data_IF_802966400749
#
_entry.id   IF_802966400749
#
_cell.length_a   1.000
_cell.length_b   1.000
_cell.length_c   1.000
_cell.angle_alpha   90.00
_cell.angle_beta   90.00
_cell.angle_gamma   90.00
#
_symmetry.space_group_name_H-M   'P 1'
#
loop_
_entity.id
_entity.type
_entity.pdbx_description
1 polymer ?
#
# COMPACT_ATOMS: atom_id res chain seq x y z
N UNK A 1 -33.90 35.91 58.62
CA UNK A 1 -32.95 34.65 58.03
C UNK A 1 -32.98 34.56 56.41
N UNK A 2 -32.16 35.34 55.08
CA UNK A 2 -32.46 35.32 53.83
C UNK A 2 -31.26 34.66 53.72
N UNK A 3 -32.29 33.60 52.85
CA UNK A 3 -31.38 31.94 51.88
C UNK A 3 -30.86 32.51 51.00
N UNK A 4 -29.85 32.85 51.14
CA UNK A 4 -29.02 33.04 49.54
C UNK A 4 -28.92 31.45 48.93
N UNK A 5 -29.67 31.52 47.68
CA UNK A 5 -29.17 30.27 46.64
C UNK A 5 -28.63 30.42 45.82
N UNK A 6 -27.47 29.57 45.76
CA UNK A 6 -26.57 29.86 44.94
C UNK A 6 -26.69 28.72 44.03
N UNK A 7 -27.12 28.95 42.64
CA UNK A 7 -26.89 28.54 41.56
C UNK A 7 -25.74 28.16 40.97
N UNK A 8 -25.59 26.61 40.75
CA UNK A 8 -24.44 25.94 40.72
C UNK A 8 -24.77 25.86 39.15
N UNK A 9 -24.26 26.96 38.34
CA UNK A 9 -24.48 26.38 36.28
C UNK A 9 -23.59 25.37 36.17
N UNK A 10 -23.63 24.30 35.99
CA UNK A 10 -22.85 23.20 35.01
C UNK A 10 -22.79 23.71 33.69
N UNK A 11 -21.73 23.89 33.66
CA UNK A 11 -21.36 24.36 32.06
C UNK A 11 -20.64 23.16 31.83
N UNK A 12 -21.54 22.22 31.02
CA UNK A 12 -21.18 21.34 30.11
C UNK A 12 -20.61 21.62 28.71
N UNK A 13 -19.32 21.38 29.03
CA UNK A 13 -18.35 21.22 28.04
C UNK A 13 -18.65 20.45 26.70
N UNK A 14 -19.44 20.94 26.13
CA UNK A 14 -19.54 19.61 24.99
C UNK A 14 -18.56 19.83 23.91
N UNK A 15 -17.23 18.83 24.18
CA UNK A 15 -16.40 18.29 23.63
C UNK A 15 -16.92 17.87 22.23
N UNK A 16 -16.79 18.68 21.25
CA UNK A 16 -16.79 18.45 20.20
C UNK A 16 -15.67 17.41 19.40
N UNK A 17 -16.99 16.12 19.37
CA UNK A 17 -16.05 14.92 18.92
C UNK A 17 -15.70 15.20 17.27
N UNK A 18 -14.72 15.53 16.92
CA UNK A 18 -14.80 15.58 15.61
C UNK A 18 -14.58 14.47 15.18
N UNK A 19 -15.78 14.12 14.44
CA UNK A 19 -16.12 12.99 13.89
C UNK A 19 -15.18 12.85 12.57
N UNK A 20 -14.27 11.42 12.90
CA UNK A 20 -13.14 11.24 12.40
C UNK A 20 -14.02 10.86 10.92
N UNK A 21 -13.37 11.25 9.48
CA UNK A 21 -13.93 11.41 8.07
C UNK A 21 -14.15 9.86 7.41
N UNK A 22 -15.12 9.07 7.50
CA UNK A 22 -15.23 8.05 6.53
C UNK A 22 -14.44 8.03 5.91
N UNK A 23 -14.32 6.31 5.41
CA UNK A 23 -12.88 6.19 4.03
C UNK A 23 -14.64 6.05 3.09
N UNK A 24 -14.05 7.14 2.17
CA UNK A 24 -15.06 6.66 0.49
C UNK A 24 -14.58 6.93 -0.03
N UNK A 25 -14.29 5.26 -0.97
CA UNK A 25 -13.51 5.81 -2.08
C UNK A 25 -14.04 6.42 -2.85
N UNK A 26 -13.33 6.81 -4.17
CA UNK A 26 -13.66 7.92 -5.43
C UNK A 26 -14.08 7.17 -6.09
N UNK A 27 -14.41 6.23 -6.47
CA UNK A 27 -14.72 5.61 -7.31
C UNK A 27 -15.24 4.38 -6.87
N UNK A 28 -16.16 3.04 -7.58
CA UNK A 28 -16.25 1.79 -7.25
C UNK A 28 -14.99 0.73 -7.04
N UNK A 29 -14.84 0.27 -6.11
CA UNK A 29 -13.91 -0.69 -6.21
C UNK A 29 -13.51 -1.46 -7.20
N UNK A 30 -12.27 -1.72 -7.96
CA UNK A 30 -12.14 -2.90 -8.72
C UNK A 30 -12.78 -4.10 -8.71
N UNK A 31 -13.02 -4.56 -9.56
CA UNK A 31 -13.04 -6.44 -9.56
C UNK A 31 -11.93 -6.83 -9.69
N UNK A 32 -11.70 -8.07 -8.41
CA UNK A 32 -12.43 -8.83 -8.12
C UNK A 32 -12.67 -8.62 -6.24
N UNK A 33 -12.19 -7.27 -6.09
CA UNK A 33 -11.79 -6.42 -4.75
C UNK A 33 -13.23 -6.08 -4.40
N UNK A 34 -14.08 -5.63 -5.07
CA UNK A 34 -15.51 -5.17 -4.55
C UNK A 34 -16.33 -6.44 -4.46
N UNK A 35 -16.14 -7.46 -5.04
CA UNK A 35 -16.92 -8.72 -4.99
C UNK A 35 -16.53 -9.14 -3.55
N UNK A 36 -15.38 -8.82 -3.29
CA UNK A 36 -14.74 -10.37 -1.65
C UNK A 36 -14.38 -8.76 -0.76
N UNK A 37 -14.73 -7.18 -0.81
CA UNK A 37 -14.50 -6.68 0.50
C UNK A 37 -15.70 -6.85 1.41
N UNK A 38 -14.51 -6.34 2.71
CA UNK A 38 -15.56 -6.23 4.07
C UNK A 38 -15.02 -5.42 4.40
N UNK A 39 -16.49 -4.65 5.22
CA UNK A 39 -16.14 -3.14 5.86
C UNK A 39 -15.31 -3.90 7.37
N UNK A 40 -14.99 -2.69 7.90
CA UNK A 40 -13.82 -3.00 9.05
C UNK A 40 -13.68 -1.24 9.55
N UNK A 41 -13.96 -1.28 10.61
CA UNK A 41 -13.79 -0.24 11.96
C UNK A 41 -12.62 1.08 11.01
N UNK A 42 -11.94 0.72 10.23
CA UNK A 42 -11.52 2.08 10.01
C UNK A 42 -11.86 2.21 8.49
N UNK A 43 -12.40 1.81 8.10
CA UNK A 43 -13.39 2.40 7.49
C UNK A 43 -14.47 3.34 7.54
N UNK A 44 -14.79 3.47 8.50
CA UNK A 44 -15.72 4.19 9.76
C UNK A 44 -14.74 5.55 10.21
N UNK A 45 -14.04 5.38 10.20
CA UNK A 45 -12.95 6.36 11.57
C UNK A 45 -11.54 6.81 10.81
N UNK A 46 -10.84 6.14 9.59
CA UNK A 46 -10.68 7.30 8.55
C UNK A 46 -10.34 7.91 7.12
N UNK A 47 -10.71 8.80 6.48
CA UNK A 47 -10.84 9.21 5.23
C UNK A 47 -9.55 8.94 4.55
N UNK A 48 -9.51 9.44 3.48
CA UNK A 48 -8.50 8.93 2.51
C UNK A 48 -7.25 9.86 3.20
N UNK A 49 -7.29 10.97 3.38
CA UNK A 49 -6.09 11.98 4.03
C UNK A 49 -5.55 11.06 5.08
N UNK A 50 -6.23 10.48 5.82
CA UNK A 50 -5.24 10.00 6.86
C UNK A 50 -5.38 11.69 8.08
N UNK A 51 -4.19 11.09 8.92
CA UNK A 51 -3.67 12.20 9.72
C UNK A 51 -2.18 12.84 9.28
N UNK A 52 -2.11 12.89 7.70
CA UNK A 52 -1.09 13.65 7.56
C UNK A 52 -0.73 14.67 8.18
N UNK A 53 0.44 15.05 8.36
CA UNK A 53 0.93 15.97 9.23
C UNK A 53 1.17 17.46 8.33
N UNK A 54 1.13 16.94 6.97
CA UNK A 54 1.39 18.39 6.03
C UNK A 54 0.54 17.83 5.07
N UNK A 55 0.52 18.93 4.21
CA UNK A 55 -0.30 19.23 2.69
C UNK A 55 0.17 18.28 1.98
N UNK A 56 1.90 17.86 1.81
CA UNK A 56 2.48 16.90 1.00
C UNK A 56 2.04 15.42 1.66
N UNK A 57 2.10 15.26 2.62
CA UNK A 57 1.60 14.01 3.30
C UNK A 57 0.28 13.46 3.09
N UNK A 58 -1.12 14.15 3.29
CA UNK A 58 -2.52 13.82 2.85
C UNK A 58 -2.59 13.44 1.25
N UNK A 59 -1.37 14.51 0.46
CA UNK A 59 -1.72 13.92 -0.96
C UNK A 59 -1.03 12.54 -1.13
N UNK A 60 0.26 12.50 -0.13
CA UNK A 60 0.18 11.33 -0.55
C UNK A 60 -0.63 10.11 -0.07
N UNK A 61 -1.13 10.05 0.93
CA UNK A 61 -2.33 9.19 1.39
C UNK A 61 -2.96 9.00 0.97
N UNK A 62 -3.87 10.37 0.54
CA UNK A 62 -4.92 10.43 -1.07
C UNK A 62 -4.40 9.52 -2.00
N UNK A 63 -3.41 9.16 -2.89
CA UNK A 63 -3.03 8.39 -3.51
C UNK A 63 -2.53 6.66 -2.90
N UNK A 64 -2.01 6.82 -1.89
CA UNK A 64 -1.65 6.13 -1.23
C UNK A 64 -3.41 5.10 -1.13
N UNK A 65 -4.27 5.48 -0.54
CA UNK A 65 -6.07 5.38 -0.64
C UNK A 65 -6.44 5.26 -1.67
N UNK A 66 -5.77 5.33 -3.21
CA UNK A 66 -6.33 5.39 -4.49
C UNK A 66 -6.65 4.07 -4.77
N UNK A 67 -8.43 3.77 -4.99
CA UNK A 67 -8.20 2.72 -5.54
C UNK A 67 -8.70 2.55 -7.17
N UNK A 68 -8.63 3.58 -7.68
CA UNK A 68 -9.10 3.91 -8.89
C UNK A 68 -8.40 3.95 -10.16
N UNK A 69 -7.50 3.07 -10.11
CA UNK A 69 -6.57 2.71 -11.22
C UNK A 69 -7.41 1.67 -12.29
N UNK A 70 -7.54 2.41 -13.32
CA UNK A 70 -8.80 1.70 -13.96
C UNK A 70 -8.07 1.24 -15.53
N UNK A 71 -8.43 0.36 -16.36
CA UNK A 71 -7.97 -0.53 -17.74
C UNK A 71 -7.46 -1.61 -17.78
N UNK A 72 -6.67 -2.22 -18.80
CA UNK A 72 -5.63 -3.40 -18.71
C UNK A 72 -4.56 -3.03 -17.73
N UNK A 73 -4.32 -4.20 -16.39
CA UNK A 73 -3.17 -3.72 -15.74
C UNK A 73 -2.23 -4.19 -16.76
N UNK A 74 -1.00 -3.02 -16.95
CA UNK A 74 0.34 -2.96 -17.58
C UNK A 74 1.20 -4.42 -16.37
N UNK A 75 1.63 -5.44 -17.70
CA UNK A 75 2.65 -6.11 -16.79
C UNK A 75 4.11 -5.78 -16.49
N UNK A 76 4.44 -5.32 -14.79
CA UNK A 76 5.59 -5.01 -14.80
C UNK A 76 6.82 -5.77 -14.93
N UNK A 77 8.46 -6.13 -15.27
CA UNK A 77 9.27 -6.41 -14.84
C UNK A 77 10.09 -5.32 -13.79
N UNK A 78 10.96 -6.41 -13.20
CA UNK A 78 12.04 -5.81 -12.23
C UNK A 78 12.80 -4.58 -12.22
N UNK A 79 12.78 -4.53 -13.73
CA UNK A 79 13.85 -3.57 -14.73
C UNK A 79 13.24 -2.02 -14.53
N UNK A 80 11.56 -2.33 -15.05
CA UNK A 80 10.85 -1.35 -15.27
C UNK A 80 10.87 -0.49 -13.71
N UNK A 81 10.67 -1.47 -12.42
CA UNK A 81 10.82 -0.96 -11.54
C UNK A 81 12.06 0.00 -11.22
N UNK A 82 13.12 -0.55 -11.69
CA UNK A 82 14.08 0.37 -11.48
C UNK A 82 14.56 1.41 -12.47
N UNK A 83 13.94 1.62 -13.44
CA UNK A 83 13.79 2.70 -14.52
C UNK A 83 12.96 3.66 -13.47
N UNK A 84 11.65 3.24 -13.26
CA UNK A 84 11.07 3.99 -12.33
C UNK A 84 11.59 5.03 -11.35
N UNK A 85 12.76 4.26 -10.69
CA UNK A 85 13.51 4.78 -9.65
C UNK A 85 14.49 5.86 -10.04
N UNK A 86 15.14 4.93 -10.91
CA UNK A 86 16.50 5.82 -11.52
C UNK A 86 15.71 7.47 -12.54
N UNK A 87 14.17 7.56 -12.74
CA UNK A 87 14.30 8.66 -13.22
C UNK A 87 13.38 9.56 -12.36
N UNK A 88 12.79 8.52 -11.17
CA UNK A 88 12.31 9.35 -10.13
C UNK A 88 14.01 10.30 -9.22
N UNK A 89 14.84 9.62 -9.05
CA UNK A 89 16.11 10.22 -8.42
C UNK A 89 16.51 11.42 -9.63
N UNK A 90 16.47 11.33 -11.26
CA UNK A 90 16.84 12.50 -11.83
C UNK A 90 15.54 13.71 -11.80
N UNK A 91 14.48 13.74 -11.69
CA UNK A 91 13.66 14.43 -11.32
C UNK A 91 14.34 15.06 -9.67
N UNK A 92 14.67 14.73 -8.97
CA UNK A 92 15.05 14.67 -7.47
C UNK A 92 16.40 15.64 -7.49
N UNK A 93 17.41 14.76 -7.98
CA UNK A 93 18.23 15.60 -8.54
C UNK A 93 18.49 16.79 -9.59
N UNK A 94 17.69 16.95 -9.84
CA UNK A 94 17.02 18.55 -11.36
C UNK A 94 16.36 19.37 -10.06
N UNK A 95 16.11 18.56 -8.95
CA UNK A 95 15.70 19.76 -7.82
C UNK A 95 14.04 19.74 -8.57
N UNK A 96 12.96 19.10 -9.44
CA UNK A 96 11.99 18.70 -9.66
C UNK A 96 10.97 18.30 -8.72
N UNK A 97 11.67 17.45 -7.60
CA UNK A 97 10.54 16.62 -6.93
C UNK A 97 11.23 16.94 -5.60
N UNK A 98 10.82 16.42 -4.14
CA UNK A 98 11.81 16.39 -3.33
C UNK A 98 10.87 14.61 -2.69
N UNK A 99 11.80 14.21 -2.00
CA UNK A 99 10.73 12.91 -1.32
C UNK A 99 12.54 12.12 0.25
N UNK A 100 12.04 11.46 0.80
CA UNK A 100 12.55 10.74 1.96
C UNK A 100 12.28 11.82 3.35
N UNK A 101 12.12 11.07 4.01
CA UNK A 101 11.55 11.92 5.38
C UNK A 101 9.72 12.04 5.37
N UNK A 102 9.02 13.49 6.38
CA UNK A 102 8.26 14.48 6.34
C UNK A 102 7.40 15.08 5.45
N UNK A 103 8.96 14.82 4.30
CA UNK A 103 7.94 15.93 3.21
C UNK A 103 8.11 14.63 1.41
N UNK A 104 6.91 14.35 1.41
CA UNK A 104 7.21 13.48 0.40
C UNK A 104 7.03 14.62 -0.62
N UNK A 105 6.51 14.01 -2.41
CA UNK A 105 6.64 14.95 -2.96
C UNK A 105 5.19 15.83 -2.97
N UNK A 106 4.79 17.08 -2.83
CA UNK A 106 3.85 17.85 -2.17
C UNK A 106 3.16 18.18 -3.74
N UNK A 107 3.60 18.15 -4.86
CA UNK A 107 3.02 17.82 -6.17
C UNK A 107 3.57 16.74 -6.42
N UNK A 108 2.76 15.62 -7.37
CA UNK A 108 2.95 14.41 -7.70
C UNK A 108 2.94 14.53 -9.16
N UNK A 109 2.27 15.48 -9.90
CA UNK A 109 2.19 15.82 -11.47
C UNK A 109 3.26 14.66 -11.97
N UNK A 110 4.73 15.33 -11.86
CA UNK A 110 5.73 14.57 -12.73
C UNK A 110 5.84 13.17 -12.07
N UNK A 111 5.07 12.53 -11.40
CA UNK A 111 5.32 11.17 -11.39
C UNK A 111 4.11 10.36 -12.08
N UNK A 112 3.14 11.06 -12.60
CA UNK A 112 1.92 9.99 -13.29
C UNK A 112 2.56 9.81 -14.62
N UNK A 113 2.98 10.13 -15.41
CA UNK A 113 3.07 10.20 -16.63
C UNK A 113 4.67 9.84 -16.70
N UNK A 114 5.52 9.35 -15.92
CA UNK A 114 7.01 9.02 -16.28
C UNK A 114 7.87 8.26 -16.86
N UNK A 115 7.12 7.10 -17.31
CA UNK A 115 7.99 6.45 -18.61
C UNK A 115 7.14 5.78 -19.19
N UNK A 116 7.54 5.29 -20.23
CA UNK A 116 6.84 4.79 -21.55
C UNK A 116 7.70 3.03 -21.18
N UNK A 117 6.50 2.17 -21.27
CA UNK A 117 6.31 0.73 -21.33
C UNK A 117 5.62 0.01 -21.76
N UNK A 118 5.95 -0.89 -22.82
CA UNK A 118 5.32 -1.92 -23.29
C UNK A 118 4.62 -0.61 -24.45
N UNK A 119 4.85 0.47 -25.12
CA UNK A 119 3.94 1.52 -25.53
C UNK A 119 2.67 2.03 -24.68
N UNK A 120 3.38 1.95 -23.13
CA UNK A 120 2.09 2.87 -22.70
C UNK A 120 2.99 3.41 -21.40
N UNK A 121 2.15 4.81 -21.56
CA UNK A 121 2.82 5.85 -20.63
C UNK A 121 2.53 5.52 -19.05
N UNK A 122 3.20 5.32 -17.60
CA UNK A 122 2.99 4.39 -17.09
C UNK A 122 4.04 5.79 -15.73
N UNK A 123 3.10 5.51 -14.59
CA UNK A 123 3.52 6.50 -13.12
C UNK A 123 2.67 6.15 -12.11
N UNK A 124 2.69 7.06 -11.33
CA UNK A 124 2.07 7.16 -10.15
C UNK A 124 0.02 6.84 -10.11
N UNK A 125 -0.74 5.89 -9.93
CA UNK A 125 -1.66 5.97 -10.29
C UNK A 125 -2.50 4.93 -11.52
N UNK A 126 -1.26 4.28 -11.89
CA UNK A 126 -1.16 3.65 -13.04
C UNK A 126 -1.92 2.01 -12.57
N UNK A 127 -2.51 1.74 -12.88
CA UNK A 127 -3.24 0.28 -12.61
C UNK A 127 -1.89 -1.22 -13.55
N UNK A 128 -1.47 -1.84 -12.17
CA UNK A 128 -0.43 -2.50 -13.06
C UNK A 128 -0.64 -3.51 -12.62
N UNK A 129 0.46 -4.94 -12.81
CA UNK A 129 0.11 -6.36 -12.47
C UNK A 129 2.00 -6.79 -12.78
N UNK A 130 2.35 -7.36 -11.10
CA UNK A 130 3.82 -8.21 -11.16
C UNK A 130 3.59 -9.26 -10.80
N UNK A 131 4.51 -10.44 -11.48
CA UNK A 131 4.29 -12.00 -10.64
C UNK A 131 5.98 -11.63 -10.03
N UNK A 132 5.76 -12.27 -8.82
CA UNK A 132 7.03 -12.64 -7.73
C UNK A 132 6.99 -13.80 -7.04
N UNK A 133 7.90 -14.35 -6.20
CA UNK A 133 7.96 -14.81 -5.30
C UNK A 133 7.94 -13.88 -4.04
N UNK A 134 6.69 -14.07 -3.05
CA UNK A 134 6.37 -13.63 -1.84
C UNK A 134 7.91 -14.39 -0.80
N UNK A 135 8.96 -13.47 -0.18
CA UNK A 135 9.72 -13.53 0.66
C UNK A 135 9.25 -13.63 1.77
N UNK A 136 8.94 -12.76 2.88
CA UNK A 136 8.19 -12.27 3.96
C UNK A 136 7.05 -11.74 3.31
N UNK A 137 6.25 -11.48 4.41
CA UNK A 137 5.12 -11.00 4.65
C UNK A 137 4.60 -10.26 6.17
N UNK A 138 3.89 -9.00 6.47
CA UNK A 138 3.76 -8.34 7.83
C UNK A 138 2.85 -7.46 7.79
N UNK A 139 2.39 -7.33 8.57
CA UNK A 139 1.50 -6.27 9.34
C UNK A 139 2.43 -4.66 9.13
N UNK A 140 2.70 -3.92 9.01
CA UNK A 140 2.72 -2.62 9.35
C UNK A 140 2.67 -2.12 10.30
N UNK A 141 3.84 -1.23 10.96
CA UNK A 141 3.32 -0.26 12.28
C UNK A 141 2.45 -0.75 13.26
N UNK A 142 2.20 -2.04 13.52
CA UNK A 142 0.88 -2.48 14.29
C UNK A 142 1.19 -1.83 15.92
N UNK A 143 2.51 -1.39 16.48
CA UNK A 143 2.06 -0.41 17.88
C UNK A 143 1.88 1.16 17.78
N UNK A 144 1.92 1.72 16.59
CA UNK A 144 2.00 2.97 16.46
C UNK A 144 1.32 4.01 15.11
N UNK A 145 0.95 2.53 14.28
CA UNK A 145 -0.08 2.84 13.08
C UNK A 145 0.50 3.60 12.33
N UNK A 146 -0.48 3.60 10.66
CA UNK A 146 0.31 3.97 9.95
C UNK A 146 -0.30 5.91 9.33
N UNK A 147 0.31 7.31 9.39
CA UNK A 147 -0.85 8.38 8.84
C UNK A 147 -1.88 7.97 7.73
N UNK A 148 -1.12 7.09 6.70
CA UNK A 148 -2.51 6.75 5.85
C UNK A 148 -4.04 6.06 6.64
N UNK A 149 -3.65 5.36 7.77
CA UNK A 149 -4.70 4.55 8.11
C UNK A 149 -4.77 5.18 9.56
N UNK A 150 -4.99 6.10 9.89
CA UNK A 150 -4.96 7.18 11.00
C UNK A 150 -4.35 7.15 12.34
N UNK A 151 -2.93 6.21 12.39
CA UNK A 151 -1.97 6.37 13.02
C UNK A 151 -3.25 5.27 14.46
N UNK A 152 -3.93 4.23 13.81
CA UNK A 152 -4.85 2.97 13.94
C UNK A 152 -3.52 2.43 14.56
N UNK A 153 -3.79 1.42 15.73
CA UNK A 153 -2.71 0.42 15.86
C UNK A 153 -3.08 -0.97 15.57
N UNK A 154 -3.04 -2.05 16.16
CA UNK A 154 -3.15 -3.12 15.44
C UNK A 154 -3.10 -3.60 14.20
N UNK A 155 -3.15 -4.70 14.13
CA UNK A 155 -2.86 -5.65 12.62
C UNK A 155 -4.25 -5.47 11.81
N UNK A 156 -5.76 -5.09 12.42
CA UNK A 156 -6.97 -4.88 11.58
C UNK A 156 -6.71 -3.91 10.79
N UNK A 157 -5.84 -2.64 11.22
CA UNK A 157 -6.34 -1.12 10.97
C UNK A 157 -4.93 -0.23 10.25
N UNK A 158 -3.70 -1.71 9.90
CA UNK A 158 -2.72 -1.67 9.13
C UNK A 158 -2.45 -2.01 7.88
N UNK A 159 -1.69 -1.80 7.22
CA UNK A 159 -1.58 -2.38 5.96
C UNK A 159 -0.51 -3.76 5.88
N UNK A 160 -0.86 -4.59 5.21
CA UNK A 160 0.29 -5.79 4.98
C UNK A 160 1.00 -5.47 3.66
N UNK A 161 2.47 -5.69 4.23
CA UNK A 161 3.58 -5.46 3.48
C UNK A 161 4.19 -6.84 3.00
N UNK A 162 4.52 -6.72 1.56
CA UNK A 162 5.19 -7.93 1.09
C UNK A 162 6.15 -7.73 0.21
N UNK A 163 7.36 -8.50 0.70
CA UNK A 163 8.41 -8.72 0.01
C UNK A 163 8.77 -9.46 -1.01
N UNK A 164 8.80 -8.85 -2.64
CA UNK A 164 8.29 -9.39 -3.13
C UNK A 164 9.63 -9.53 -3.83
N UNK A 165 10.22 -10.99 -4.40
CA UNK A 165 11.67 -11.48 -5.17
C UNK A 165 11.48 -12.15 -6.30
N UNK A 166 12.71 -12.29 -6.97
CA UNK A 166 12.72 -13.66 -7.59
C UNK A 166 13.32 -14.79 -7.23
N UNK A 167 13.99 -15.08 -6.39
CA UNK A 167 14.56 -15.95 -5.83
C UNK A 167 14.13 -15.94 -4.22
N UNK A 168 13.85 -17.23 -3.69
CA UNK A 168 13.93 -17.20 -1.82
C UNK A 168 15.18 -16.88 -1.48
N UNK A 169 16.43 -17.38 -1.96
CA UNK A 169 17.54 -17.16 -1.78
C UNK A 169 18.18 -16.36 -2.28
N UNK A 170 19.51 -15.86 -1.92
CA UNK A 170 20.48 -15.13 -2.04
C UNK A 170 19.95 -13.65 -2.94
N UNK A 171 18.59 -13.18 -2.84
CA UNK A 171 18.39 -11.85 -2.74
C UNK A 171 18.60 -10.63 -1.26
N UNK A 172 19.12 -9.69 -1.22
CA UNK A 172 19.29 -8.85 -0.45
C UNK A 172 18.19 -8.31 -0.32
N UNK A 173 17.94 -7.61 1.11
CA UNK A 173 16.78 -6.78 1.04
C UNK A 173 16.82 -5.39 0.13
N UNK A 174 18.21 -5.22 -0.52
CA UNK A 174 17.79 -4.07 -1.81
C UNK A 174 17.75 -4.59 -3.31
N UNK A 175 17.27 -5.48 -2.91
CA UNK A 175 16.78 -6.51 -4.37
C UNK A 175 15.54 -6.33 -4.76
N UNK A 176 14.48 -6.24 -3.42
CA UNK A 176 13.26 -6.97 -3.19
C UNK A 176 12.35 -5.14 -3.78
N UNK A 177 11.41 -5.79 -4.18
CA UNK A 177 10.02 -5.32 -4.54
C UNK A 177 9.21 -4.76 -3.31
N UNK A 178 7.90 -4.26 -3.20
CA UNK A 178 7.31 -3.94 -2.35
C UNK A 178 5.34 -3.93 -3.05
N UNK A 179 4.95 -4.58 -2.25
CA UNK A 179 3.16 -4.64 -2.36
C UNK A 179 2.59 -4.39 -1.37
N UNK A 180 1.18 -3.97 -1.12
CA UNK A 180 0.88 -3.76 0.23
C UNK A 180 -0.38 -3.74 0.18
N UNK A 181 -1.33 -4.09 1.20
CA UNK A 181 -2.42 -4.61 1.32
C UNK A 181 -2.91 -3.85 1.96
N UNK A 182 -3.77 -2.68 1.87
CA UNK A 182 -4.88 -1.50 2.57
C UNK A 182 -5.57 -2.64 3.34
N UNK A 183 -5.71 -2.09 5.11
CA UNK A 183 -6.40 -2.24 5.93
C UNK A 183 -7.99 -1.73 5.16
N UNK A 184 -8.54 -1.03 4.15
CA UNK A 184 -9.79 -0.36 3.98
C UNK A 184 -10.36 -1.28 3.12
N UNK A 185 -10.87 -1.93 3.57
CA UNK A 185 -12.15 -2.75 2.70
C UNK A 185 -11.82 -4.28 2.46
N UNK A 186 -10.37 -4.01 3.20
CA UNK A 186 -9.62 -5.70 3.15
C UNK A 186 -10.47 -6.89 3.13
N UNK A 187 -10.40 -8.11 2.29
CA UNK A 187 -10.80 -9.55 2.38
C UNK A 187 -10.16 -9.80 3.42
N UNK A 188 -10.81 -10.68 4.27
CA UNK A 188 -10.44 -11.10 5.60
C UNK A 188 -9.33 -12.44 5.78
N UNK A 189 -9.71 -12.91 4.31
CA UNK A 189 -8.97 -14.02 3.87
C UNK A 189 -7.42 -13.84 3.66
N UNK A 190 -7.41 -12.61 3.27
CA UNK A 190 -5.62 -11.91 3.18
C UNK A 190 -4.89 -11.76 4.65
N UNK A 191 -5.48 -11.92 5.69
CA UNK A 191 -4.59 -11.45 6.77
C UNK A 191 -4.07 -12.82 6.51
N UNK A 192 -4.42 -13.78 6.12
CA UNK A 192 -3.45 -15.39 6.53
C UNK A 192 -2.41 -14.86 5.93
N UNK A 193 -1.89 -14.30 5.06
CA UNK A 193 -0.67 -13.69 4.41
C UNK A 193 0.57 -13.11 5.28
N UNK A 194 -0.05 -12.53 6.07
CA UNK A 194 0.86 -11.24 7.17
C UNK A 194 0.64 -12.52 8.54
N UNK A 195 -0.67 -13.85 8.92
CA UNK A 195 -0.78 -14.23 9.89
C UNK A 195 -1.10 -12.82 11.12
N UNK A 196 -1.70 -13.14 12.34
CA UNK A 196 -1.95 -12.31 13.35
C UNK A 196 -1.18 -11.62 14.19
N UNK A 197 -1.19 -10.23 14.05
CA UNK A 197 -0.80 -9.78 15.46
C UNK A 197 0.82 -9.59 15.30
N UNK A 198 1.59 -9.22 14.54
CA UNK A 198 3.18 -9.37 14.81
C UNK A 198 3.59 -8.09 13.62
N UNK A 199 4.61 -7.55 13.85
CA UNK A 199 5.39 -6.68 12.97
C UNK A 199 6.55 -7.86 12.27
N UNK A 200 7.17 -8.63 13.42
CA UNK A 200 8.02 -9.68 13.08
C UNK A 200 7.74 -10.23 11.58
N UNK A 201 8.87 -10.13 10.47
CA UNK A 201 8.73 -10.15 9.51
C UNK A 201 8.61 -11.94 9.92
N UNK A 202 7.51 -12.44 8.79
CA UNK A 202 7.45 -13.92 8.32
C UNK A 202 7.60 -14.30 7.19
N UNK A 203 8.29 -15.52 6.79
CA UNK A 203 8.08 -16.45 5.86
C UNK A 203 6.80 -16.40 5.39
N UNK A 204 6.75 -15.73 3.80
CA UNK A 204 5.14 -16.26 3.35
C UNK A 204 4.32 -17.48 3.47
N UNK A 205 3.62 -17.64 3.35
CA UNK A 205 2.82 -18.73 3.43
C UNK A 205 2.56 -19.56 1.93
N UNK A 206 2.79 -18.46 1.16
CA UNK A 206 2.96 -18.95 -0.18
C UNK A 206 4.26 -20.12 -0.51
N UNK A 207 5.49 -20.02 0.37
CA UNK A 207 6.68 -20.71 0.17
C UNK A 207 6.83 -20.73 -1.22
N UNK A 208 7.42 -21.58 -2.46
CA UNK A 208 8.33 -21.55 -3.36
C UNK A 208 6.91 -21.09 -4.80
N UNK A 209 5.91 -20.82 -4.07
CA UNK A 209 4.61 -20.50 -5.13
C UNK A 209 4.97 -19.03 -5.50
N UNK A 210 4.47 -18.91 -6.92
CA UNK A 210 4.67 -17.42 -7.09
C UNK A 210 3.10 -16.72 -6.84
N UNK A 211 3.20 -15.52 -6.98
CA UNK A 211 1.96 -15.15 -6.68
C UNK A 211 1.65 -13.93 -8.12
N UNK A 212 0.67 -13.81 -8.58
CA UNK A 212 0.59 -12.39 -9.53
C UNK A 212 -0.42 -11.12 -8.74
N UNK A 213 0.29 -10.05 -8.42
CA UNK A 213 -0.35 -9.08 -7.99
C UNK A 213 -0.54 -7.87 -8.55
N UNK A 214 -1.42 -7.41 -8.44
CA UNK A 214 -2.60 -6.82 -9.99
C UNK A 214 -3.31 -5.59 -8.18
N UNK A 215 -2.72 -4.43 -8.93
CA UNK A 215 -3.14 -3.02 -8.41
C UNK A 215 -2.69 -1.60 -8.91
N UNK A 216 -2.70 -0.30 -7.75
CA UNK A 216 -2.04 0.90 -8.14
C UNK A 216 -0.48 0.50 -7.95
N UNK A 217 -0.07 1.25 -9.37
CA UNK A 217 1.44 1.92 -9.28
C UNK A 217 1.33 2.99 -8.26
N UNK A 218 2.44 3.18 -7.34
CA UNK A 218 2.55 4.09 -6.40
C UNK A 218 4.11 4.43 -5.94
N UNK A 219 4.21 5.72 -5.82
CA UNK A 219 5.75 6.03 -5.46
C UNK A 219 5.30 6.25 -3.76
N UNK A 220 6.20 5.62 -3.34
CA UNK A 220 6.19 6.32 -1.91
C UNK A 220 7.48 7.24 -1.54
N UNK A 221 7.49 8.49 -1.35
CA UNK A 221 7.53 9.46 -1.27
C UNK A 221 7.92 9.54 0.26
N UNK A 222 7.89 9.04 1.26
CA UNK A 222 8.39 9.34 2.50
C UNK A 222 9.63 8.63 2.87
N UNK A 223 10.12 7.83 2.18
CA UNK A 223 11.13 6.88 1.91
C UNK A 223 12.37 7.13 1.20
N UNK A 224 13.75 7.01 1.56
CA UNK A 224 14.96 7.31 0.57
C UNK A 224 15.25 4.99 0.06
N UNK A 225 15.36 4.54 -1.09
CA UNK A 225 15.53 3.25 -1.49
C UNK A 225 17.37 3.29 -1.06
N UNK A 226 17.49 1.73 -1.30
CA UNK A 226 19.43 1.36 -1.12
C UNK A 226 20.03 2.28 -2.12
N UNK A 227 20.80 2.58 -1.99
CA UNK A 227 22.20 3.57 -2.04
C UNK A 227 21.73 4.73 -2.62
N UNK A 228 20.40 5.44 -2.11
CA UNK A 228 20.32 6.56 -1.96
C UNK A 228 20.71 7.43 -0.50
N UNK A 229 21.03 8.73 -0.44
CA UNK A 229 21.22 9.41 0.34
C UNK A 229 20.09 10.45 1.08
N UNK A 230 19.05 9.90 2.02
CA UNK A 230 18.36 10.50 2.48
C UNK A 230 17.88 10.07 4.16
N UNK A 231 16.91 10.90 4.24
CA UNK A 231 15.82 10.19 5.47
C UNK A 231 15.34 9.16 5.32
N UNK A 232 15.04 8.42 6.69
CA UNK A 232 14.33 6.86 6.45
C UNK A 232 14.70 6.38 5.75
N UNK A 233 15.67 5.91 5.32
CA UNK A 233 15.93 4.99 4.57
C UNK A 233 15.47 3.46 4.97
N UNK A 234 15.41 3.13 3.47
CA UNK A 234 14.36 1.78 3.36
C UNK A 234 15.23 0.35 2.40
N UNK A 235 15.33 -0.21 2.97
CA UNK A 235 16.12 -1.26 2.49
C UNK A 235 15.38 -2.03 1.40
N UNK A 236 15.34 -1.58 0.07
CA UNK A 236 14.18 -2.08 -1.24
C UNK A 236 15.08 -1.46 -2.25
N UNK A 237 14.65 -2.16 -3.47
CA UNK A 237 14.98 -1.71 -4.96
C UNK A 237 14.77 -0.04 -4.93
N UNK A 238 13.29 -0.55 -4.86
CA UNK A 238 12.74 1.12 -5.40
C UNK A 238 11.76 1.50 -4.35
N UNK A 239 11.09 2.27 -4.53
CA UNK A 239 10.35 3.38 -3.51
C UNK A 239 9.03 2.84 -4.62
N UNK A 240 9.03 2.41 -5.62
CA UNK A 240 7.96 2.79 -6.41
C UNK A 240 7.54 1.05 -5.88
N UNK A 241 6.22 1.07 -5.86
CA UNK A 241 5.05 -0.32 -5.12
C UNK A 241 3.99 -0.56 -5.87
N UNK A 242 2.97 -1.61 -5.48
CA UNK A 242 2.28 -1.81 -5.94
C UNK A 242 1.41 -1.70 -4.37
N UNK A 243 0.47 -0.05 -4.58
CA UNK A 243 -0.38 0.15 -3.18
C UNK A 243 -1.72 0.93 -3.97
N UNK A 244 -2.80 0.69 -3.64
CA UNK A 244 -3.20 -0.57 -2.91
C UNK A 244 -2.82 -1.70 -3.66
N UNK A 245 -3.18 -2.85 -3.24
CA UNK A 245 -3.14 -4.27 -3.87
C UNK A 245 -4.85 -4.53 -4.54
N UNK A 246 -5.07 -5.09 -5.36
CA UNK A 246 -6.75 -5.02 -5.50
C UNK A 246 -6.62 -6.75 -6.21
N UNK A 247 -6.34 -7.31 -6.57
CA UNK A 247 -6.04 -8.78 -6.45
C UNK A 247 -4.62 -9.58 -5.95
N UNK A 248 -4.64 -10.48 -5.90
CA UNK A 248 -3.46 -11.49 -5.59
C UNK A 248 -3.79 -12.87 -6.44
N UNK A 249 -3.28 -13.54 -6.84
CA UNK A 249 -3.69 -14.53 -7.49
C UNK A 249 -2.49 -15.86 -7.54
N UNK A 250 -2.77 -16.59 -6.70
CA UNK A 250 -1.31 -17.75 -6.87
C UNK A 250 -1.46 -19.00 -8.01
N UNK A 251 -0.27 -19.20 -7.94
CA UNK A 251 0.08 -19.69 -9.06
C UNK A 251 0.01 -21.42 -9.08
N UNK A 252 -0.64 -22.40 -9.72
CA UNK A 252 -0.70 -23.76 -9.73
C UNK A 252 0.99 -24.32 -9.69
N UNK A 253 1.81 -23.63 -10.04
CA UNK A 253 3.07 -24.22 -10.03
C UNK A 253 4.28 -23.51 -9.06
N UNK A 254 5.03 -24.49 -8.90
CA UNK A 254 6.70 -23.64 -7.79
C UNK A 254 7.39 -22.85 -8.31
N UNK A 255 7.02 -22.51 -10.16
CA UNK A 255 8.54 -21.39 -10.56
C UNK A 255 7.85 -20.12 -11.17
N UNK A 256 8.68 -19.54 -11.13
CA UNK A 256 8.38 -18.62 -11.75
C UNK A 256 8.03 -18.47 -13.69
N UNK A 257 8.81 -19.27 -13.92
CA UNK A 257 9.14 -19.76 -15.10
C UNK A 257 7.75 -20.36 -15.79
N UNK A 258 6.72 -21.60 -14.97
CA UNK A 258 6.09 -22.46 -15.55
C UNK A 258 4.14 -21.12 -14.74
N UNK A 259 4.90 -20.05 -14.34
CA UNK A 259 3.72 -18.64 -14.11
C UNK A 259 3.89 -17.91 -15.31
N UNK A 260 3.29 -17.88 -16.41
CA UNK A 260 3.70 -16.36 -17.17
C UNK A 260 2.08 -15.40 -17.16
N UNK A 261 2.57 -14.42 -16.61
CA UNK A 261 1.92 -13.19 -16.37
C UNK A 261 0.23 -13.39 -16.75
N UNK A 262 0.52 -13.85 -18.48
CA UNK A 262 -1.07 -13.27 -19.12
C UNK A 262 -1.55 -14.91 -19.34
N UNK A 263 -1.53 -16.13 -18.74
CA UNK A 263 -1.87 -16.77 -18.45
C UNK A 263 -3.02 -17.29 -17.41
N UNK A 264 -3.89 -16.96 -17.43
CA UNK A 264 -4.79 -17.23 -16.96
C UNK A 264 -5.22 -18.55 -16.12
N UNK A 265 -5.01 -19.59 -16.86
CA UNK A 265 -5.58 -21.02 -16.58
C UNK A 265 -4.03 -21.40 -15.32
N UNK A 266 -3.22 -20.67 -15.27
CA UNK A 266 -2.73 -21.43 -14.40
C UNK A 266 -2.35 -20.27 -12.85
N UNK A 267 -3.62 -19.37 -12.67
CA UNK A 267 -3.58 -18.72 -11.67
C UNK A 267 -4.91 -18.74 -10.97
N UNK A 268 -4.81 -19.03 -9.78
CA UNK A 268 -6.36 -19.22 -8.62
C UNK A 268 -6.09 -17.89 -8.26
N UNK A 269 -7.47 -17.39 -7.70
CA UNK A 269 -7.67 -15.69 -6.99
C UNK A 269 -7.14 -15.94 -5.70
N UNK A 270 -6.18 -15.61 -5.09
CA UNK A 270 -6.00 -16.23 -3.46
C UNK A 270 -7.41 -16.33 -2.34
N UNK A 271 -8.39 -15.47 -2.93
CA UNK A 271 -9.78 -15.88 -2.02
C UNK A 271 -10.53 -16.92 -2.55
N UNK A 272 -10.05 -17.49 -3.14
CA UNK A 272 -10.97 -19.05 -3.14
C UNK A 272 -10.02 -19.92 -3.14
N UNK A 273 -8.46 -19.50 -2.44
CA UNK A 273 -8.07 -20.75 -1.95
C UNK A 273 -7.97 -21.26 -0.55
N UNK A 274 -9.14 -20.77 -0.03
CA UNK A 274 -10.08 -21.23 1.28
C UNK A 274 -10.63 -22.46 1.16
N UNK A 275 -10.47 -23.30 2.29
CA UNK A 275 -11.00 -24.28 2.39
C UNK A 275 -12.24 -24.05 3.15
N UNK A 276 -13.48 -24.51 2.41
CA UNK A 276 -14.89 -24.65 3.41
C UNK A 276 -14.95 -24.53 4.85
#
# INVERSE_FOLDING_TARGET
>A
MRSLQILFCFLVLAASLLAEDAFVPACSLPSPLDEIKKHHPVDAQCGPEGTGDNAAQKAQNVVKSNFCATGTPLVLTRDVFKTLQQKTKALRAAGEIEYGGENPPADRSKLRDLITAQGVTIGDGSLVRYVALVSEARHSNVGDGESVNCDKKGSASNDIHLDLVRALTGETACQKLSAEMSPHFRPVSWNRVAGTGSTKKRTSPFGPTPVRITGQLFFDGSHVPCGEVGQRPMKRLSNWEIHPVYAIDVCAFDSLTQCPENDDSVWTPLHEEDPQ
#
